data_IF_909934122384
#
_entry.id   IF_909934122384
#
_cell.length_a   1.000
_cell.length_b   1.000
_cell.length_c   1.000
_cell.angle_alpha   90.00
_cell.angle_beta   90.00
_cell.angle_gamma   90.00
#
_symmetry.space_group_name_H-M   'P 1'
#
loop_
_entity.id
_entity.type
_entity.pdbx_description
1 polymer ?
#
# COMPACT_ATOMS: atom_id res chain seq x y z
N UNK A 1 -16.91 1.20 9.43
CA UNK A 1 -15.45 0.29 8.71
C UNK A 1 -15.32 0.25 7.20
N UNK A 2 -16.62 -0.71 6.07
CA UNK A 2 -17.34 -0.42 5.29
C UNK A 2 -16.04 0.47 4.23
N UNK A 3 -16.47 1.97 4.67
CA UNK A 3 -15.46 2.93 3.74
C UNK A 3 -14.02 2.90 3.84
N UNK A 4 -13.71 3.37 5.29
CA UNK A 4 -12.31 3.02 5.82
C UNK A 4 -11.60 1.75 5.26
N UNK A 5 -11.50 0.77 5.63
CA UNK A 5 -11.31 -0.31 4.78
C UNK A 5 -11.10 -0.60 3.08
N UNK A 6 -11.94 0.27 2.40
CA UNK A 6 -12.32 0.60 1.41
C UNK A 6 -10.65 1.21 0.51
N UNK A 7 -11.32 1.79 1.00
CA UNK A 7 -9.81 2.98 1.16
C UNK A 7 -8.60 2.61 1.18
N UNK A 8 -8.41 1.53 2.48
CA UNK A 8 -7.39 0.59 2.49
C UNK A 8 -7.21 -0.66 1.42
N UNK A 9 -7.82 -0.85 0.65
CA UNK A 9 -7.77 -1.74 -0.81
C UNK A 9 -8.91 -2.87 -0.42
N UNK A 10 -9.85 -3.15 0.37
CA UNK A 10 -10.31 -4.29 0.42
C UNK A 10 -11.46 -3.92 -0.58
N UNK A 11 -11.94 -5.17 -1.19
CA UNK A 11 -12.54 -5.59 -2.62
C UNK A 11 -13.64 -5.39 -2.42
N UNK A 12 -13.88 -6.42 -1.06
CA UNK A 12 -15.84 -6.35 -0.93
C UNK A 12 -15.90 -6.93 0.88
N UNK A 13 -16.87 -6.46 1.75
CA UNK A 13 -17.28 -6.40 2.92
C UNK A 13 -18.70 -7.56 3.02
N UNK A 14 -18.40 -8.33 3.89
CA UNK A 14 -19.36 -9.07 4.57
C UNK A 14 -19.79 -9.16 5.82
N UNK A 15 -20.50 -8.70 6.16
CA UNK A 15 -21.27 -8.23 7.51
C UNK A 15 -21.37 -9.36 8.08
N UNK A 16 -21.42 -9.28 9.52
CA UNK A 16 -21.52 -10.74 10.85
C UNK A 16 -23.14 -10.61 10.94
N UNK A 17 -23.47 -11.95 11.38
CA UNK A 17 -22.84 -12.94 11.20
C UNK A 17 -23.08 -13.55 9.41
N UNK A 18 -22.20 -14.13 9.33
CA UNK A 18 -22.06 -14.88 7.99
C UNK A 18 -21.50 -16.06 7.84
N UNK A 19 -22.26 -16.65 6.98
CA UNK A 19 -21.89 -18.22 6.08
C UNK A 19 -20.28 -18.33 5.49
N UNK A 20 -20.20 -19.67 5.59
CA UNK A 20 -18.96 -20.27 4.83
C UNK A 20 -18.97 -20.35 3.73
N UNK A 21 -20.63 -20.73 2.97
CA UNK A 21 -20.45 -20.50 2.04
C UNK A 21 -20.73 -18.98 1.03
N UNK A 22 -21.69 -18.17 2.15
CA UNK A 22 -21.94 -16.69 1.53
C UNK A 22 -19.87 -16.32 1.43
N UNK A 23 -19.08 -16.31 2.76
CA UNK A 23 -17.99 -16.26 1.94
C UNK A 23 -17.13 -16.78 0.99
N UNK A 24 -17.71 -17.87 0.54
CA UNK A 24 -16.57 -18.47 -0.54
C UNK A 24 -17.13 -18.24 -1.85
N UNK A 25 -18.52 -17.68 -2.18
CA UNK A 25 -18.93 -17.26 -3.14
C UNK A 25 -18.52 -16.05 -3.12
N UNK A 26 -18.26 -14.71 -2.27
CA UNK A 26 -17.91 -13.59 -2.22
C UNK A 26 -16.23 -13.51 -2.83
N UNK A 27 -15.12 -14.61 -2.32
CA UNK A 27 -14.12 -14.90 -3.07
C UNK A 27 -14.03 -14.81 -3.88
N UNK A 28 -15.23 -16.37 -4.56
CA UNK A 28 -15.16 -16.47 -6.56
C UNK A 28 -15.20 -15.37 -7.33
N UNK A 29 -16.09 -14.36 -6.67
CA UNK A 29 -16.46 -13.34 -7.36
C UNK A 29 -15.59 -12.33 -7.25
N UNK A 30 -15.05 -12.21 -5.87
CA UNK A 30 -13.59 -11.50 -6.28
C UNK A 30 -12.01 -11.75 -7.56
N UNK A 31 -12.36 -12.58 -7.50
CA UNK A 31 -11.55 -13.01 -8.49
C UNK A 31 -11.72 -13.54 -9.64
N UNK A 32 -12.81 -13.47 -10.02
CA UNK A 32 -13.64 -13.90 -11.60
C UNK A 32 -13.56 -12.10 -12.51
N UNK A 33 -12.75 -11.95 -13.59
CA UNK A 33 -13.08 -10.58 -14.11
C UNK A 33 -11.83 -9.94 -14.63
N UNK A 34 -12.07 -8.70 -14.36
CA UNK A 34 -11.04 -7.85 -13.97
C UNK A 34 -9.41 -8.56 -13.22
N UNK A 35 -8.12 -8.10 -13.14
CA UNK A 35 -6.94 -8.37 -12.18
C UNK A 35 -7.47 -7.64 -11.28
N UNK A 36 -7.30 -8.35 -9.95
CA UNK A 36 -6.90 -7.97 -8.82
C UNK A 36 -6.80 -6.53 -7.93
N UNK A 37 -5.53 -5.63 -9.14
CA UNK A 37 -5.11 -4.45 -8.81
C UNK A 37 -5.95 -3.55 -9.33
N UNK A 38 -6.44 -3.68 -10.15
CA UNK A 38 -7.92 -2.75 -11.35
C UNK A 38 -9.21 -2.53 -10.10
N UNK A 39 -9.64 -3.81 -9.41
CA UNK A 39 -10.80 -3.87 -8.73
C UNK A 39 -10.11 -3.18 -7.32
N UNK A 40 -9.16 -3.60 -7.21
CA UNK A 40 -8.87 -2.46 -5.64
C UNK A 40 -8.65 -1.43 -6.04
N UNK A 41 -8.51 -0.94 -6.91
CA UNK A 41 -8.00 0.72 -7.69
C UNK A 41 -9.59 1.16 -7.45
N UNK A 42 -10.20 0.69 -7.88
CA UNK A 42 -12.05 0.55 -7.94
C UNK A 42 -12.25 0.64 -6.85
N UNK A 43 -12.45 0.12 -6.12
CA UNK A 43 -12.94 -0.04 -4.78
C UNK A 43 -13.15 1.41 -3.70
N UNK A 44 -11.35 1.66 -3.72
CA UNK A 44 -10.43 2.74 -3.32
C UNK A 44 -10.95 3.94 -3.82
N UNK A 45 -11.53 4.15 -5.54
CA UNK A 45 -12.14 5.58 -5.74
C UNK A 45 -13.57 5.55 -5.35
N UNK A 46 -14.41 4.39 -5.48
CA UNK A 46 -15.50 4.73 -4.80
C UNK A 46 -15.79 4.57 -3.15
N UNK A 47 -14.62 4.45 -2.61
CA UNK A 47 -14.82 4.52 -0.84
C UNK A 47 -14.67 6.00 -0.73
N UNK A 48 -13.49 6.21 -1.48
CA UNK A 48 -13.09 8.15 -1.50
C UNK A 48 -14.61 8.63 -1.62
N UNK A 49 -15.14 8.29 -2.46
CA UNK A 49 -16.46 9.17 -3.48
C UNK A 49 -17.46 8.95 -2.15
N UNK A 50 -17.74 7.96 -1.78
CA UNK A 50 -18.60 8.06 -0.49
C UNK A 50 -18.22 8.84 0.66
N UNK A 51 -17.02 9.18 0.82
CA UNK A 51 -16.55 9.46 2.15
C UNK A 51 -16.58 11.18 2.07
N UNK A 52 -16.57 11.34 0.41
CA UNK A 52 -16.80 12.75 0.25
C UNK A 52 -18.30 12.85 0.27
N UNK A 53 -19.05 12.37 -0.17
CA UNK A 53 -20.48 12.57 -0.08
C UNK A 53 -21.02 12.91 1.44
N UNK A 54 -20.78 12.11 2.02
CA UNK A 54 -20.87 11.81 3.73
C UNK A 54 -20.18 12.88 4.27
N UNK A 55 -19.05 13.66 3.88
CA UNK A 55 -18.67 15.18 4.36
C UNK A 55 -19.29 16.55 3.88
N UNK A 56 -20.14 16.40 2.79
CA UNK A 56 -20.78 16.98 2.27
C UNK A 56 -22.20 17.46 2.93
N UNK A 57 -22.58 16.44 3.68
CA UNK A 57 -23.72 16.40 4.16
C UNK A 57 -25.14 15.54 3.72
N UNK A 58 -24.68 14.95 2.51
CA UNK A 58 -25.70 14.63 1.77
C UNK A 58 -25.94 13.21 2.14
N UNK A 59 -26.47 12.85 3.36
CA UNK A 59 -26.99 11.43 4.18
C UNK A 59 -28.63 11.51 3.83
N UNK A 60 -29.59 11.16 2.88
CA UNK A 60 -30.60 10.32 2.73
C UNK A 60 -31.48 11.18 2.19
N UNK A 61 -31.34 10.99 0.56
CA UNK A 61 -32.96 10.31 0.26
C UNK A 61 -32.31 10.07 -1.35
N UNK A 62 -32.69 8.38 -1.31
CA UNK A 62 -32.83 7.13 -2.70
C UNK A 62 -34.64 7.83 -2.58
N UNK A 63 -35.04 7.74 -4.49
CA UNK A 63 -34.44 7.49 -5.63
C UNK A 63 -34.46 8.66 -6.85
N UNK A 64 -33.49 8.27 -8.19
CA UNK A 64 -34.22 8.85 -9.37
C UNK A 64 -34.29 10.29 -9.40
N UNK A 65 -33.75 11.21 -9.98
CA UNK A 65 -33.87 12.25 -10.93
C UNK A 65 -33.14 12.49 -11.89
N UNK A 66 -33.36 12.55 -12.98
CA UNK A 66 -32.08 13.05 -13.67
C UNK A 66 -32.36 14.53 -13.58
N UNK A 67 -31.26 15.25 -13.14
CA UNK A 67 -31.11 16.17 -12.66
C UNK A 67 -29.51 16.76 -13.35
N UNK A 68 -29.51 18.14 -13.91
CA UNK A 68 -28.60 18.37 -14.86
C UNK A 68 -26.99 18.31 -14.25
N UNK A 69 -26.47 17.46 -15.46
CA UNK A 69 -24.95 17.60 -14.85
C UNK A 69 -24.21 18.52 -14.43
N UNK A 70 -23.89 18.44 -13.64
CA UNK A 70 -23.06 20.12 -12.87
C UNK A 70 -22.05 19.90 -13.55
N UNK A 71 -21.43 20.90 -14.53
CA UNK A 71 -20.15 21.19 -15.21
C UNK A 71 -19.03 21.15 -14.72
N UNK A 72 -18.18 20.50 -14.67
CA UNK A 72 -16.63 20.21 -13.65
C UNK A 72 -15.64 21.26 -14.59
N UNK A 73 -16.21 22.57 -15.36
CA UNK A 73 -15.21 23.19 -16.09
C UNK A 73 -14.36 24.14 -14.97
N UNK A 74 -14.57 24.22 -13.80
CA UNK A 74 -14.19 24.62 -12.31
C UNK A 74 -13.19 24.25 -11.88
N UNK A 75 -13.03 23.15 -12.04
CA UNK A 75 -12.03 22.21 -10.96
C UNK A 75 -11.00 22.12 -12.44
N UNK A 76 -10.56 22.22 -13.22
CA UNK A 76 -9.49 21.97 -14.54
C UNK A 76 -8.28 23.19 -14.70
N UNK A 77 -8.40 24.44 -13.66
CA UNK A 77 -7.34 25.04 -13.18
C UNK A 77 -6.97 24.10 -12.16
N UNK A 78 -5.63 23.16 -12.81
CA UNK A 78 -4.59 22.72 -12.53
C UNK A 78 -3.88 23.90 -12.04
N UNK A 79 -3.73 24.48 -10.68
CA UNK A 79 -2.74 25.17 -10.27
C UNK A 79 -1.63 23.71 -10.46
N UNK A 80 -0.72 24.02 -11.70
CA UNK A 80 0.61 23.62 -11.76
C UNK A 80 1.17 23.62 -10.40
N UNK A 81 1.43 22.85 -9.59
CA UNK A 81 2.18 22.14 -8.44
C UNK A 81 3.41 22.35 -8.84
N UNK A 82 3.99 22.99 -8.46
CA UNK A 82 5.48 23.26 -8.51
C UNK A 82 6.04 21.98 -8.39
N UNK A 83 6.70 21.24 -9.96
CA UNK A 83 7.57 20.00 -9.29
C UNK A 83 7.62 20.21 -7.87
N UNK A 84 7.03 18.95 -7.50
CA UNK A 84 7.55 18.78 -5.79
C UNK A 84 9.26 18.38 -6.44
N UNK A 85 10.06 19.08 -5.91
CA UNK A 85 11.73 18.73 -5.27
C UNK A 85 11.72 17.53 -4.99
N UNK A 86 12.28 16.45 -5.53
CA UNK A 86 11.85 15.21 -4.99
C UNK A 86 12.01 15.26 -3.44
N UNK A 87 10.90 14.62 -2.68
CA UNK A 87 10.85 14.66 -1.04
C UNK A 87 12.18 14.07 -0.54
N UNK A 88 12.99 14.80 -0.38
CA UNK A 88 14.43 14.54 -0.22
C UNK A 88 13.95 13.11 0.62
N UNK A 89 14.38 12.20 0.32
CA UNK A 89 13.96 10.41 0.85
C UNK A 89 14.08 10.88 2.48
N UNK A 90 12.98 10.09 2.90
CA UNK A 90 12.64 11.18 4.58
C UNK A 90 14.37 9.68 4.63
N UNK A 91 15.35 9.93 5.41
CA UNK A 91 16.58 9.69 5.96
C UNK A 91 16.56 8.29 6.62
N UNK A 92 16.29 7.54 5.99
CA UNK A 92 15.75 5.93 6.86
C UNK A 92 17.16 5.90 7.91
N UNK A 93 16.66 5.98 8.92
CA UNK A 93 17.91 5.95 9.74
C UNK A 93 17.64 4.42 10.40
N UNK A 94 18.56 3.48 10.12
CA UNK A 94 18.38 1.94 10.30
C UNK A 94 19.09 1.64 12.12
N UNK A 95 20.11 2.70 12.42
CA UNK A 95 20.24 3.13 13.55
C UNK A 95 19.41 2.92 14.79
N UNK A 96 18.22 3.65 14.43
CA UNK A 96 17.04 3.19 15.58
C UNK A 96 16.91 1.50 15.71
N UNK A 97 16.90 0.92 14.56
CA UNK A 97 16.21 -0.74 14.43
C UNK A 97 17.40 -1.46 15.62
N UNK A 98 16.91 -2.45 16.30
CA UNK A 98 17.69 -3.40 16.89
C UNK A 98 18.64 -4.40 16.26
N UNK A 99 19.72 -4.87 16.89
CA UNK A 99 20.36 -6.34 16.13
C UNK A 99 19.03 -7.37 15.20
N UNK A 100 18.17 -7.67 15.87
CA UNK A 100 17.44 -8.55 15.70
C UNK A 100 16.48 -8.02 14.27
N UNK A 101 16.14 -6.92 14.47
CA UNK A 101 15.32 -6.16 13.16
C UNK A 101 16.07 -6.01 12.56
N UNK A 102 17.47 -5.59 12.37
CA UNK A 102 18.42 -5.14 11.17
C UNK A 102 18.84 -6.99 10.71
N UNK A 103 18.87 -7.85 11.24
CA UNK A 103 18.84 -9.17 11.01
C UNK A 103 17.52 -9.81 10.04
N UNK A 104 16.93 -9.48 10.46
CA UNK A 104 15.54 -9.98 9.74
C UNK A 104 15.45 -9.15 8.68
N UNK A 105 15.58 -8.07 8.65
CA UNK A 105 15.44 -7.35 7.06
C UNK A 105 16.57 -7.50 6.28
N UNK A 106 17.58 -8.00 6.67
CA UNK A 106 18.39 -8.28 5.88
C UNK A 106 18.12 -10.22 5.52
N UNK A 107 17.40 -10.97 6.29
CA UNK A 107 17.45 -11.85 5.65
C UNK A 107 16.03 -11.93 5.14
N UNK A 108 15.49 -10.77 5.04
CA UNK A 108 13.95 -10.78 4.03
C UNK A 108 14.42 -10.33 3.24
N UNK A 109 15.58 -9.21 2.87
CA UNK A 109 15.82 -8.48 1.50
C UNK A 109 16.57 -9.71 0.62
N UNK A 110 17.44 -10.97 1.43
CA UNK A 110 18.01 -11.79 0.60
C UNK A 110 17.13 -13.38 0.47
N UNK A 111 15.78 -12.96 -0.01
CA UNK A 111 15.03 -14.19 0.00
C UNK A 111 13.90 -13.49 -0.85
N UNK A 112 13.58 -14.55 -2.00
CA UNK A 112 12.23 -13.89 -2.99
C UNK A 112 11.28 -13.58 -2.50
N UNK A 113 10.62 -14.91 -0.87
CA UNK A 113 9.64 -14.97 -0.49
C UNK A 113 9.86 -14.62 0.98
N UNK A 114 8.59 -13.76 1.93
CA UNK A 114 8.58 -14.04 3.02
C UNK A 114 8.31 -15.55 3.23
N UNK A 115 7.85 -16.20 3.36
CA UNK A 115 8.03 -17.45 3.21
C UNK A 115 9.43 -17.91 3.81
N UNK A 116 10.03 -18.09 2.43
CA UNK A 116 11.28 -18.55 2.70
C UNK A 116 12.18 -17.54 3.95
N UNK A 117 12.27 -16.51 4.07
CA UNK A 117 12.76 -15.98 5.07
C UNK A 117 12.45 -16.21 6.32
N UNK A 118 10.97 -17.14 6.51
CA UNK A 118 10.33 -17.28 7.87
C UNK A 118 11.08 -18.30 8.60
N UNK A 119 11.17 -19.46 7.26
CA UNK A 119 12.08 -20.73 7.43
C UNK A 119 13.23 -20.47 7.55
N UNK A 120 14.01 -19.49 7.28
CA UNK A 120 15.61 -18.94 7.81
C UNK A 120 15.91 -18.64 8.87
N UNK A 121 14.44 -17.81 9.56
CA UNK A 121 14.39 -17.03 10.83
C UNK A 121 14.05 -18.09 11.69
N UNK A 122 13.37 -19.26 11.53
CA UNK A 122 12.54 -20.29 12.30
C UNK A 122 11.79 -19.42 12.83
N UNK A 123 10.65 -18.58 12.58
CA UNK A 123 9.80 -17.91 12.88
C UNK A 123 8.48 -18.02 12.02
N UNK A 124 6.91 -18.34 12.66
CA UNK A 124 5.90 -17.88 11.99
C UNK A 124 5.92 -16.73 10.81
N UNK A 125 5.52 -17.09 9.92
CA UNK A 125 5.23 -15.99 8.50
C UNK A 125 4.26 -15.15 8.78
N UNK A 126 3.24 -15.30 10.16
CA UNK A 126 2.57 -13.81 10.81
C UNK A 126 3.05 -13.00 11.79
N UNK A 127 5.00 -13.77 12.23
CA UNK A 127 5.45 -12.91 13.48
C UNK A 127 6.43 -11.86 12.06
N UNK A 128 6.69 -12.66 11.33
CA UNK A 128 7.56 -12.05 10.39
C UNK A 128 7.00 -10.58 9.90
N UNK A 129 5.53 -10.71 9.60
CA UNK A 129 4.97 -9.60 9.02
C UNK A 129 4.49 -8.89 10.21
N UNK A 130 4.05 -9.05 11.44
CA UNK A 130 4.18 -8.61 12.52
C UNK A 130 5.61 -7.60 13.13
N UNK A 131 6.21 -8.44 12.68
CA UNK A 131 8.03 -7.65 13.09
C UNK A 131 7.71 -6.60 12.19
N UNK A 132 7.77 -6.61 10.81
CA UNK A 132 8.21 -6.13 9.41
C UNK A 132 6.88 -4.69 9.65
N UNK A 133 6.18 -5.00 10.20
CA UNK A 133 4.91 -3.88 10.23
C UNK A 133 5.70 -2.93 11.42
N UNK A 134 6.35 -3.38 12.16
CA UNK A 134 6.70 -2.67 13.66
C UNK A 134 7.99 -1.78 13.04
N UNK A 135 8.81 -2.49 12.17
CA UNK A 135 10.16 -2.24 11.43
C UNK A 135 9.51 -0.71 10.78
N UNK A 136 8.92 -0.68 9.69
CA UNK A 136 7.74 -0.53 9.10
C UNK A 136 7.71 1.33 9.80
N UNK A 137 7.04 1.02 10.69
CA UNK A 137 6.54 2.55 11.39
C UNK A 137 7.66 2.77 12.18
N UNK A 138 8.69 2.03 12.74
CA UNK A 138 9.54 2.39 13.43
C UNK A 138 10.46 3.56 12.43
N UNK A 139 10.58 2.71 10.94
CA UNK A 139 11.42 4.00 10.03
C UNK A 139 9.99 4.91 9.37
N UNK A 140 9.65 5.04 9.88
CA UNK A 140 8.47 6.22 9.08
C UNK A 140 8.40 5.51 7.51
N UNK A 141 8.61 3.94 6.66
CA UNK A 141 7.79 3.98 5.87
C UNK A 141 6.56 3.84 6.04
N UNK A 142 5.68 3.58 4.79
CA UNK A 142 3.88 3.78 4.74
C UNK A 142 3.67 2.30 4.64
N UNK A 143 4.17 1.34 4.20
CA UNK A 143 3.71 0.02 4.14
C UNK A 143 4.63 -0.84 3.88
N UNK A 144 4.17 -1.88 4.49
CA UNK A 144 5.34 -3.16 4.72
C UNK A 144 5.54 -3.47 3.07
N UNK A 145 4.69 -3.46 2.07
CA UNK A 145 5.35 -4.03 0.67
C UNK A 145 6.57 -2.95 0.57
N UNK A 146 6.13 -1.66 0.57
CA UNK A 146 7.14 -0.66 0.39
C UNK A 146 9.11 -0.91 1.17
N UNK A 147 8.85 -1.51 2.27
CA UNK A 147 9.46 -2.07 3.19
C UNK A 147 10.25 -2.84 2.38
N UNK A 148 9.34 -3.51 2.12
CA UNK A 148 10.31 -5.38 1.02
C UNK A 148 11.07 -4.68 -0.28
N UNK A 149 10.69 -3.58 -0.72
CA UNK A 149 10.79 -3.13 -2.06
C UNK A 149 12.37 -2.82 -1.68
N UNK A 150 12.30 -1.97 -0.50
CA UNK A 150 13.70 -1.21 -0.28
C UNK A 150 14.50 -1.72 -0.07
N UNK A 151 14.42 -3.39 0.60
CA UNK A 151 15.11 -4.11 1.61
C UNK A 151 15.58 -5.15 0.14
N UNK A 152 14.85 -5.22 -0.41
CA UNK A 152 15.17 -6.15 -1.87
C UNK A 152 16.05 -5.52 -2.40
N UNK A 153 16.01 -4.08 -2.93
CA UNK A 153 16.14 -3.16 -3.86
C UNK A 153 17.65 -3.18 -3.46
N UNK A 154 18.49 -2.86 -2.40
CA UNK A 154 19.41 -2.91 -1.74
C UNK A 154 19.60 -0.93 -0.93
N UNK A 155 18.75 -0.64 -1.17
CA UNK A 155 18.58 0.69 -0.90
C UNK A 155 18.54 0.80 0.72
N UNK A 156 18.34 -0.01 1.16
CA UNK A 156 18.20 0.29 3.02
C UNK A 156 19.24 0.22 3.57
N UNK A 157 20.27 -0.71 2.87
CA UNK A 157 21.81 -0.88 3.53
C UNK A 157 23.12 -0.05 2.27
N UNK A 158 22.74 0.58 1.55
CA UNK A 158 23.46 1.77 0.88
C UNK A 158 24.21 0.82 0.23
N UNK A 159 23.78 -0.05 -1.55
CA UNK A 159 24.90 -0.30 -2.31
C UNK A 159 24.45 0.57 -2.96
N UNK A 160 25.40 2.03 -3.04
CA UNK A 160 25.32 3.02 -3.80
C UNK A 160 26.84 2.39 -5.01
N UNK A 161 26.13 3.17 -6.08
CA UNK A 161 26.73 2.52 -7.02
C UNK A 161 28.32 2.47 -7.34
N UNK A 162 29.20 1.35 -7.27
CA UNK A 162 30.30 1.55 -8.11
C UNK A 162 30.01 0.87 -9.38
N UNK A 163 29.50 2.40 -10.13
CA UNK A 163 29.35 2.47 -11.12
C UNK A 163 30.44 4.13 -11.22
N UNK A 164 31.62 3.80 -11.34
CA UNK A 164 32.47 4.76 -10.72
C UNK A 164 33.17 5.11 -12.29
N UNK A 165 33.09 6.19 -13.12
CA UNK A 165 33.52 6.51 -14.39
C UNK A 165 34.57 6.08 -14.11
N UNK A 166 35.48 5.52 -15.47
CA UNK A 166 36.10 5.09 -15.98
C UNK A 166 36.60 6.36 -16.49
N UNK A 167 37.50 7.39 -16.20
CA UNK A 167 38.52 8.28 -16.51
C UNK A 167 39.28 7.90 -16.99
N UNK A 168 38.72 8.94 -18.77
CA UNK A 168 40.15 8.61 -19.47
C UNK A 168 41.19 8.98 -18.75
N UNK A 169 42.62 8.62 -19.30
CA UNK A 169 44.12 9.07 -19.49
C UNK A 169 44.42 9.68 -21.28
N UNK A 170 44.75 10.16 -20.89
CA UNK A 170 45.49 11.53 -21.57
C UNK A 170 45.88 10.85 -23.10
#
# INVERSE_FOLDING_TARGET
DRIRGGIEGALRYIQKPFSTLELREEVRKALEGDPEPVKRRRAQQEALESLARLEKGEAESAPESHGPRPRLTRLEHAKEAPEPAAPAAPAIDLGRLSPKQLELLRTVGGNDTVRAASVVLGVSRSNVYASLRRIARKLGVPSVPDLLTLARGGSLFGDGGAAAGARHPS
#
